data_IF_553732530117
#
_entry.id   IF_553732530117
#
_cell.length_a   1.000
_cell.length_b   1.000
_cell.length_c   1.000
_cell.angle_alpha   90.00
_cell.angle_beta   90.00
_cell.angle_gamma   90.00
#
_symmetry.space_group_name_H-M   'P 1'
#
loop_
_entity.id
_entity.type
_entity.pdbx_description
1 polymer ?
#
# COMPACT_ATOMS: atom_id res chain seq x y z
N UNK A 1 -58.08 6.43 43.12
CA UNK A 1 -57.74 6.05 42.02
C UNK A 1 -56.85 6.74 41.06
N UNK A 2 -56.88 8.18 40.71
CA UNK A 2 -55.93 8.85 40.25
C UNK A 2 -54.77 8.68 40.68
N UNK A 3 -53.94 8.95 41.81
CA UNK A 3 -52.62 8.70 42.16
C UNK A 3 -52.20 7.63 41.73
N UNK A 4 -52.74 6.56 41.79
CA UNK A 4 -51.95 4.95 41.38
C UNK A 4 -51.89 4.85 39.63
N UNK A 5 -52.69 5.43 39.52
CA UNK A 5 -52.60 5.90 37.71
C UNK A 5 -51.50 7.03 37.46
N UNK A 6 -51.37 7.93 38.27
CA UNK A 6 -50.64 8.38 38.23
C UNK A 6 -48.85 7.56 38.22
N UNK A 7 -48.51 6.96 39.27
CA UNK A 7 -47.74 6.69 39.93
C UNK A 7 -46.95 5.40 38.62
N UNK A 8 -47.94 5.09 37.48
CA UNK A 8 -47.86 3.76 36.76
C UNK A 8 -47.68 4.98 35.81
N UNK A 9 -48.09 5.69 35.35
CA UNK A 9 -47.40 6.66 34.20
C UNK A 9 -46.06 6.86 34.38
N UNK A 10 -46.14 7.29 35.46
CA UNK A 10 -44.38 7.63 35.78
C UNK A 10 -43.53 7.04 35.78
N UNK A 11 -43.36 5.88 36.19
CA UNK A 11 -43.06 4.46 35.79
C UNK A 11 -42.64 4.11 34.78
N UNK A 12 -43.67 3.76 33.55
CA UNK A 12 -43.52 3.56 32.59
C UNK A 12 -42.62 4.41 31.47
N UNK A 13 -43.08 5.87 31.87
CA UNK A 13 -42.05 6.60 31.58
C UNK A 13 -40.80 7.11 31.60
N UNK A 14 -40.10 6.66 32.72
CA UNK A 14 -38.90 6.16 33.31
C UNK A 14 -38.34 5.18 32.99
N UNK A 15 -38.91 3.69 32.73
CA UNK A 15 -38.40 2.59 32.07
C UNK A 15 -38.37 3.11 30.52
N UNK A 16 -39.47 3.56 29.64
CA UNK A 16 -39.23 4.02 28.51
C UNK A 16 -37.40 4.78 28.26
N UNK A 17 -37.14 6.00 28.86
CA UNK A 17 -36.44 6.78 28.76
C UNK A 17 -35.18 5.91 28.89
N UNK A 18 -34.93 5.30 30.18
CA UNK A 18 -33.88 4.15 30.72
C UNK A 18 -33.70 3.58 29.56
N UNK A 19 -34.69 2.58 28.85
CA UNK A 19 -34.62 1.74 27.57
C UNK A 19 -34.25 2.64 26.07
N UNK A 20 -34.50 3.39 26.43
CA UNK A 20 -34.22 4.34 24.92
C UNK A 20 -32.34 4.75 25.06
N UNK A 21 -31.99 5.20 25.95
CA UNK A 21 -30.75 5.49 26.16
C UNK A 21 -29.92 4.49 26.30
N UNK A 22 -30.50 3.02 26.97
CA UNK A 22 -29.51 1.96 26.82
C UNK A 22 -29.66 1.36 25.77
N UNK A 23 -30.50 1.64 24.82
CA UNK A 23 -30.64 1.54 22.96
C UNK A 23 -29.17 2.19 22.57
N UNK A 24 -29.09 3.54 22.94
CA UNK A 24 -28.00 4.79 21.96
C UNK A 24 -26.63 4.08 22.59
N UNK A 25 -26.81 3.96 24.18
CA UNK A 25 -25.33 3.23 24.60
C UNK A 25 -24.87 1.83 23.81
N UNK A 26 -25.63 1.05 24.11
CA UNK A 26 -24.88 -0.30 23.46
C UNK A 26 -25.21 -1.02 22.21
N UNK A 27 -25.65 -0.19 21.03
CA UNK A 27 -26.20 -0.65 19.78
C UNK A 27 -25.18 1.24 19.06
N UNK A 28 -25.65 2.19 19.16
CA UNK A 28 -25.35 3.24 18.26
C UNK A 28 -24.20 3.80 18.78
N UNK A 29 -23.49 4.01 19.68
CA UNK A 29 -22.25 4.26 20.28
C UNK A 29 -20.99 3.53 19.66
N UNK A 30 -21.01 1.98 19.95
CA UNK A 30 -20.12 1.07 19.50
C UNK A 30 -20.35 0.92 18.07
N UNK A 31 -20.78 1.39 17.27
CA UNK A 31 -21.46 1.10 15.28
C UNK A 31 -20.48 2.24 15.01
N UNK A 32 -20.25 3.44 15.94
CA UNK A 32 -19.96 4.92 15.11
C UNK A 32 -18.00 4.39 15.46
N UNK A 33 -17.71 3.86 16.04
CA UNK A 33 -16.00 3.40 17.09
C UNK A 33 -15.60 2.18 15.93
N UNK A 34 -16.87 1.52 15.86
CA UNK A 34 -16.32 0.07 14.61
C UNK A 34 -16.15 0.99 13.21
N UNK A 35 -17.29 1.59 12.93
CA UNK A 35 -17.21 2.54 11.26
C UNK A 35 -15.78 3.39 11.09
N UNK A 36 -15.18 4.18 12.34
CA UNK A 36 -14.00 4.72 12.21
C UNK A 36 -13.10 3.79 11.73
N UNK A 37 -12.61 2.40 12.91
CA UNK A 37 -11.57 1.69 13.16
C UNK A 37 -11.66 0.73 12.09
N UNK A 38 -12.44 0.67 11.07
CA UNK A 38 -13.05 -0.39 9.91
C UNK A 38 -12.29 0.93 8.67
N UNK A 39 -12.84 2.12 8.58
CA UNK A 39 -12.07 2.66 7.85
C UNK A 39 -10.92 2.94 7.76
N UNK A 40 -10.04 3.49 8.77
CA UNK A 40 -8.85 3.15 9.23
C UNK A 40 -7.82 2.16 9.12
N UNK A 41 -8.56 0.57 9.22
CA UNK A 41 -8.00 -0.48 8.91
C UNK A 41 -7.93 -0.18 7.42
N UNK A 42 -9.13 -0.10 6.40
CA UNK A 42 -8.80 -0.44 5.11
C UNK A 42 -8.08 0.52 4.67
N UNK A 43 -8.03 1.74 4.72
CA UNK A 43 -7.04 2.73 4.44
C UNK A 43 -5.47 2.01 4.92
N UNK A 44 -5.44 1.46 5.90
CA UNK A 44 -4.12 0.97 6.10
C UNK A 44 -3.58 -0.55 5.19
N UNK A 45 -4.93 -1.54 5.02
CA UNK A 45 -4.81 -2.23 3.98
C UNK A 45 -4.42 -1.85 2.37
N UNK A 46 -5.11 -0.79 2.37
CA UNK A 46 -4.61 -0.01 1.03
C UNK A 46 -3.07 0.19 0.66
N UNK A 47 -3.25 1.27 2.08
CA UNK A 47 -1.47 1.53 1.28
C UNK A 47 -0.56 0.55 1.65
N UNK A 48 -1.08 -0.97 2.21
CA UNK A 48 -0.14 -1.61 2.46
C UNK A 48 -0.28 -2.39 1.04
N UNK A 49 -1.14 -2.98 0.66
CA UNK A 49 -1.41 -3.36 -0.67
C UNK A 49 -0.63 -2.43 -1.59
N UNK A 50 -0.73 -1.16 -1.62
CA UNK A 50 0.15 -0.08 -2.50
C UNK A 50 1.55 -0.52 -2.51
N UNK A 51 2.38 -0.59 -1.24
CA UNK A 51 3.02 -0.39 -1.06
C UNK A 51 4.01 -1.84 -1.87
N UNK A 52 3.16 -2.89 -1.08
CA UNK A 52 3.58 -4.13 -1.59
C UNK A 52 3.58 -4.18 -3.23
N UNK A 53 2.33 -3.86 -3.75
CA UNK A 53 2.32 -3.31 -5.41
C UNK A 53 3.74 -2.69 -5.79
N UNK A 54 3.98 -1.12 -5.63
CA UNK A 54 4.85 -0.47 -5.55
C UNK A 54 6.20 -1.13 -5.85
N UNK A 55 6.63 -2.11 -4.58
CA UNK A 55 7.75 -3.09 -4.47
C UNK A 55 8.23 -4.05 -5.41
N UNK A 56 7.32 -4.45 -5.69
CA UNK A 56 7.23 -5.32 -6.63
C UNK A 56 7.52 -4.94 -7.65
N UNK A 57 7.04 -3.75 -8.51
CA UNK A 57 7.18 -3.16 -9.83
C UNK A 57 8.56 -2.53 -9.81
N UNK A 58 8.94 -2.13 -8.48
CA UNK A 58 10.38 -1.46 -8.73
C UNK A 58 11.14 -3.38 -8.67
N UNK A 59 11.09 -3.94 -7.73
CA UNK A 59 12.04 -5.01 -8.40
C UNK A 59 11.93 -5.62 -9.85
N UNK A 60 10.78 -5.91 -10.41
CA UNK A 60 10.56 -6.32 -11.71
C UNK A 60 11.15 -5.70 -12.41
N UNK A 61 11.57 -4.46 -12.22
CA UNK A 61 11.75 -3.15 -13.59
C UNK A 61 13.37 -3.14 -13.23
N UNK A 62 13.88 -2.81 -11.97
CA UNK A 62 15.14 -3.19 -11.53
C UNK A 62 16.23 -4.54 -12.30
N UNK A 63 14.76 -6.19 -12.13
CA UNK A 63 15.20 -7.02 -12.58
C UNK A 63 15.59 -7.25 -14.36
N UNK A 64 14.75 -6.27 -14.59
CA UNK A 64 14.42 -6.13 -16.63
C UNK A 64 15.73 -5.59 -16.67
N UNK A 65 15.82 -4.12 -15.98
CA UNK A 65 17.27 -3.54 -16.04
C UNK A 65 18.53 -4.06 -16.31
N UNK A 66 18.75 -4.87 -15.30
CA UNK A 66 19.52 -5.72 -15.31
C UNK A 66 20.31 -7.27 -16.13
N UNK A 67 18.77 -8.02 -16.48
CA UNK A 67 19.06 -8.40 -17.58
C UNK A 67 19.10 -7.98 -18.91
N UNK A 68 18.45 -6.79 -19.11
CA UNK A 68 18.63 -6.06 -20.58
C UNK A 68 20.40 -5.96 -20.40
N UNK A 69 21.04 -5.37 -19.57
CA UNK A 69 22.48 -4.67 -18.99
C UNK A 69 23.32 -6.44 -19.29
N UNK A 70 23.12 -7.14 -18.75
CA UNK A 70 23.60 -8.37 -18.95
C UNK A 70 23.68 -8.73 -20.62
N UNK A 71 22.61 -8.90 -21.45
CA UNK A 71 22.50 -9.00 -22.55
C UNK A 71 22.87 -8.15 -23.36
N UNK A 72 22.87 -6.82 -23.42
CA UNK A 72 23.62 -5.70 -24.05
C UNK A 72 25.46 -6.08 -24.05
N UNK A 73 25.79 -6.34 -22.97
CA UNK A 73 26.87 -6.97 -22.15
C UNK A 73 28.12 -7.91 -23.47
N UNK A 74 26.97 -8.87 -23.21
CA UNK A 74 27.08 -10.22 -23.72
C UNK A 74 27.29 -9.93 -25.37
N UNK A 75 26.09 -9.23 -25.54
CA UNK A 75 26.26 -8.34 -27.32
C UNK A 75 27.20 -7.64 -27.95
N UNK A 76 27.44 -6.90 -26.44
CA UNK A 76 28.98 -6.00 -27.02
C UNK A 76 30.31 -6.84 -27.06
N UNK A 77 30.15 -7.86 -26.08
CA UNK A 77 31.62 -8.60 -26.24
C UNK A 77 31.29 -9.53 -27.59
N UNK A 78 30.41 -9.85 -28.40
CA UNK A 78 29.91 -10.90 -29.46
C UNK A 78 30.56 -9.92 -30.16
N UNK A 79 30.42 -8.58 -30.50
CA UNK A 79 30.57 -8.04 -31.99
C UNK A 79 32.58 -7.57 -31.23
N UNK A 80 32.91 -7.70 -30.31
CA UNK A 80 34.73 -7.92 -30.29
C UNK A 80 35.24 -9.49 -30.24
N UNK A 81 34.43 -10.27 -30.80
CA UNK A 81 34.75 -11.50 -31.08
C UNK A 81 35.20 -12.44 -29.93
N UNK A 82 34.42 -11.55 -28.35
CA UNK A 82 34.79 -12.33 -27.00
C UNK A 82 33.95 -13.20 -26.37
N UNK A 83 34.13 -14.81 -25.33
CA UNK A 83 32.96 -14.91 -25.14
C UNK A 83 32.10 -13.97 -24.03
N UNK A 84 30.92 -14.95 -23.64
CA UNK A 84 30.04 -14.10 -22.48
C UNK A 84 30.93 -13.50 -21.43
N UNK A 85 30.63 -12.27 -20.48
CA UNK A 85 31.11 -11.54 -19.62
C UNK A 85 32.24 -11.33 -20.12
N UNK A 86 32.75 -10.73 -21.50
CA UNK A 86 34.07 -10.30 -21.50
C UNK A 86 34.54 -8.85 -20.79
N UNK A 87 35.27 -8.36 -20.79
CA UNK A 87 36.05 -7.34 -20.52
C UNK A 87 36.22 -6.17 -21.75
N UNK A 88 35.23 -5.36 -21.46
CA UNK A 88 34.73 -3.97 -22.42
C UNK A 88 35.96 -3.54 -22.37
N UNK A 89 36.30 -2.42 -23.35
CA UNK A 89 36.53 -1.41 -23.86
C UNK A 89 36.35 0.01 -22.23
N UNK A 90 36.87 0.49 -21.72
CA UNK A 90 36.89 1.34 -20.73
C UNK A 90 35.43 2.31 -21.25
N UNK A 91 35.28 2.73 -22.51
CA UNK A 91 34.37 3.80 -22.77
C UNK A 91 32.79 2.27 -23.12
N UNK A 92 33.09 1.49 -23.90
CA UNK A 92 32.38 0.88 -24.08
C UNK A 92 31.26 0.36 -22.60
N UNK A 93 32.12 -0.11 -21.12
CA UNK A 93 31.58 -0.69 -20.50
C UNK A 93 31.29 0.81 -19.60
N UNK A 94 31.89 2.05 -19.53
CA UNK A 94 31.42 2.95 -18.57
C UNK A 94 29.60 3.20 -19.42
N UNK A 95 29.75 3.38 -20.75
CA UNK A 95 28.46 3.68 -21.35
C UNK A 95 27.21 2.76 -20.99
N UNK A 96 27.61 1.56 -21.11
CA UNK A 96 26.64 0.38 -20.42
C UNK A 96 25.94 0.48 -18.89
N UNK A 97 27.13 0.73 -18.29
CA UNK A 97 27.05 0.68 -16.76
C UNK A 97 26.23 2.43 -16.25
N UNK A 98 26.67 3.28 -17.04
CA UNK A 98 25.49 4.42 -17.09
C UNK A 98 23.97 4.24 -17.64
N UNK A 99 23.85 3.61 -18.68
CA UNK A 99 22.29 3.25 -19.08
C UNK A 99 21.60 2.09 -17.91
N UNK A 100 22.76 1.27 -17.11
CA UNK A 100 22.18 0.60 -15.92
C UNK A 100 21.58 1.57 -14.86
N UNK A 101 22.49 2.51 -14.85
CA UNK A 101 22.15 3.80 -13.26
C UNK A 101 21.28 4.16 -14.02
N UNK A 102 20.74 4.90 -15.39
CA UNK A 102 19.72 5.60 -15.74
C UNK A 102 18.58 5.11 -15.42
N UNK A 103 18.23 3.35 -15.92
CA UNK A 103 17.12 2.78 -16.04
C UNK A 103 16.74 2.52 -14.37
N UNK A 104 18.24 2.23 -13.33
CA UNK A 104 17.86 1.69 -12.44
C UNK A 104 17.19 3.27 -11.43
N UNK A 105 17.46 4.65 -11.80
CA UNK A 105 17.40 6.00 -11.27
C UNK A 105 15.54 6.03 -12.18
N UNK A 106 15.88 5.50 -13.02
CA UNK A 106 13.73 5.63 -13.77
C UNK A 106 12.66 4.34 -12.98
N UNK A 107 13.10 3.69 -12.65
CA UNK A 107 12.83 2.66 -11.86
C UNK A 107 12.35 3.39 -10.36
N UNK A 108 13.11 3.88 -9.94
CA UNK A 108 13.62 4.18 -8.62
C UNK A 108 11.69 5.84 -8.72
N UNK A 109 12.37 6.70 -9.65
CA UNK A 109 11.49 7.58 -9.63
C UNK A 109 10.21 6.82 -10.26
N UNK A 110 9.82 6.27 -10.92
CA UNK A 110 8.58 5.39 -11.03
C UNK A 110 7.77 4.73 -9.89
N UNK A 111 8.33 3.96 -9.19
CA UNK A 111 7.91 3.44 -8.17
C UNK A 111 7.83 3.71 -6.56
N UNK A 112 9.20 5.06 -6.63
CA UNK A 112 9.23 4.83 -5.07
C UNK A 112 9.79 6.43 -4.41
N UNK A 113 9.80 7.46 -5.86
CA UNK A 113 10.01 8.75 -5.54
C UNK A 113 8.86 10.03 -6.00
N UNK A 114 7.77 9.09 -6.97
CA UNK A 114 6.51 9.87 -7.13
C UNK A 114 5.28 9.78 -6.44
N UNK A 115 5.77 9.88 -4.49
CA UNK A 115 4.27 9.92 -4.14
C UNK A 115 4.29 10.60 -2.73
#
# INVERSE_FOLDING_TARGET
MMDRIVRVVVVICTLAVAFSLFYYFVIFLPSEKRAERDRATRERQEAELQRAKDRKGYEQCRGEALATYASDWDRACQAYGKPKDCGLPRHSSERLDRLLREAREECFRKFLYGK
#
